data_IF_320210832615
#
_entry.id   IF_320210832615
#
_cell.length_a   1.000
_cell.length_b   1.000
_cell.length_c   1.000
_cell.angle_alpha   90.00
_cell.angle_beta   90.00
_cell.angle_gamma   90.00
#
_symmetry.space_group_name_H-M   'P 1'
#
loop_
_entity.id
_entity.type
_entity.pdbx_description
1 polymer ?
#
# COMPACT_ATOMS: atom_id res chain seq x y z
N UNK A 1 12.05 10.10 6.16
CA UNK A 1 10.85 9.22 6.96
C UNK A 1 11.26 7.94 6.20
N UNK A 2 11.52 6.80 7.10
CA UNK A 2 12.07 5.77 7.11
C UNK A 2 10.52 4.48 6.28
N UNK A 3 10.24 4.30 5.79
CA UNK A 3 9.16 3.04 5.37
C UNK A 3 9.72 1.98 4.74
N UNK A 4 9.23 0.59 5.77
CA UNK A 4 9.63 -0.42 5.90
C UNK A 4 8.70 -1.14 5.31
N UNK A 5 9.05 -2.93 5.07
CA UNK A 5 8.20 -3.68 5.15
C UNK A 5 6.96 -4.02 6.32
N UNK A 6 7.71 -3.42 7.43
CA UNK A 6 6.03 -3.93 8.84
C UNK A 6 5.66 -2.47 9.13
N UNK A 7 5.60 -1.56 8.35
CA UNK A 7 4.59 -0.41 8.50
C UNK A 7 3.42 -0.68 8.60
N UNK A 8 2.49 -0.03 9.10
CA UNK A 8 1.13 -0.40 9.35
C UNK A 8 0.60 -0.08 7.56
N UNK A 9 -0.38 -0.57 7.42
CA UNK A 9 -0.54 -0.15 5.96
C UNK A 9 -2.23 -0.44 5.79
N UNK A 10 -2.86 0.19 5.10
CA UNK A 10 -4.56 -0.50 5.11
C UNK A 10 -4.38 -0.10 3.12
N UNK A 11 -5.19 -1.39 2.57
CA UNK A 11 -5.09 -1.02 1.08
C UNK A 11 -6.48 -1.10 0.88
N UNK A 12 -7.52 -0.17 0.46
CA UNK A 12 -8.48 0.15 0.11
C UNK A 12 -8.65 -0.04 -1.47
N UNK A 13 -8.97 -1.66 -2.09
CA UNK A 13 -9.59 -1.80 -3.26
C UNK A 13 -10.67 -1.35 -3.80
N UNK A 14 -11.78 -0.88 -3.30
CA UNK A 14 -12.75 -0.37 -3.32
C UNK A 14 -13.60 0.28 -2.42
N UNK A 15 -14.73 0.40 -2.68
CA UNK A 15 -15.69 1.28 -1.45
C UNK A 15 -15.52 0.07 -0.46
N UNK A 16 -15.33 -0.89 -0.54
CA UNK A 16 -15.68 -2.12 0.24
C UNK A 16 -14.49 -1.77 1.56
N UNK A 17 -14.60 -2.89 2.64
CA UNK A 17 -13.94 -2.73 3.22
C UNK A 17 -12.29 -2.45 3.21
N UNK A 18 -11.47 -1.73 4.15
CA UNK A 18 -10.20 -1.55 3.56
C UNK A 18 -9.31 -2.82 4.44
N UNK A 19 -8.48 -3.35 4.10
CA UNK A 19 -7.65 -4.34 4.20
C UNK A 19 -6.73 -4.07 5.31
N UNK A 20 -6.46 -4.23 6.41
CA UNK A 20 -5.25 -3.91 7.47
C UNK A 20 -4.39 -5.01 7.40
N UNK A 21 -3.27 -4.67 7.25
CA UNK A 21 -2.13 -5.31 7.16
C UNK A 21 -0.23 -4.45 7.38
N UNK A 22 0.76 -5.30 7.06
CA UNK A 22 2.03 -4.50 6.84
C UNK A 22 2.29 -3.91 5.70
N UNK A 23 2.73 -3.00 5.18
CA UNK A 23 3.10 -2.45 3.46
C UNK A 23 3.26 -3.49 2.82
N UNK A 24 4.59 -4.57 3.26
CA UNK A 24 4.69 -5.69 2.30
C UNK A 24 3.57 -6.05 1.69
N UNK A 25 3.17 -6.60 2.67
CA UNK A 25 1.61 -7.52 2.66
C UNK A 25 0.52 -6.72 1.83
N UNK A 26 0.31 -5.54 1.66
CA UNK A 26 -0.24 -4.67 1.19
C UNK A 26 0.73 -4.58 -0.36
N UNK A 27 1.48 -4.45 -0.46
CA UNK A 27 1.84 -4.57 -2.02
C UNK A 27 1.89 -5.71 -2.79
N UNK A 28 2.14 -6.62 -1.88
CA UNK A 28 2.06 -7.99 -2.29
C UNK A 28 0.26 -8.39 -2.48
N UNK A 29 -0.41 -7.80 -2.09
CA UNK A 29 -1.78 -8.03 -2.55
C UNK A 29 -2.09 -7.60 -3.82
N UNK A 30 -1.51 -6.33 -3.32
CA UNK A 30 -2.10 -5.02 -4.74
C UNK A 30 -1.38 -5.90 -6.02
N UNK A 31 0.06 -6.56 -6.02
CA UNK A 31 0.69 -7.18 -7.26
C UNK A 31 -0.38 -8.21 -7.73
N UNK A 32 -1.17 -8.68 -6.90
CA UNK A 32 -2.07 -10.09 -7.66
C UNK A 32 -3.35 -9.10 -8.02
N UNK A 33 -3.42 -8.59 -8.22
CA UNK A 33 -5.13 -7.52 -8.79
C UNK A 33 -4.59 -7.27 -9.84
N UNK A 34 -5.44 -7.18 -11.08
CA UNK A 34 -5.56 -6.89 -12.40
C UNK A 34 -5.44 -5.23 -12.38
N UNK A 35 -5.23 -5.11 -13.61
CA UNK A 35 -4.88 -3.32 -13.78
C UNK A 35 -6.06 -2.58 -13.51
N UNK A 36 -7.56 -2.80 -14.06
CA UNK A 36 -8.32 -2.17 -13.34
C UNK A 36 -8.52 -1.68 -11.76
N UNK A 37 -8.26 -3.03 -11.09
CA UNK A 37 -8.07 -2.67 -9.74
C UNK A 37 -7.37 -1.75 -9.15
N UNK A 38 -6.36 -2.50 -9.78
CA UNK A 38 -4.94 -1.71 -9.21
C UNK A 38 -5.37 -0.10 -9.40
N UNK A 39 -5.28 0.16 -10.56
CA UNK A 39 -6.04 1.54 -10.75
C UNK A 39 -7.13 2.22 -9.80
N UNK A 40 -7.86 1.53 -9.19
CA UNK A 40 -8.86 1.84 -8.11
C UNK A 40 -8.17 1.90 -6.86
N UNK A 41 -7.46 1.11 -6.56
CA UNK A 41 -6.68 0.79 -5.36
C UNK A 41 -6.26 2.30 -4.86
N UNK A 42 -6.22 2.12 -3.40
CA UNK A 42 -5.12 3.37 -2.57
C UNK A 42 -4.80 3.15 -2.08
N UNK A 43 -3.55 2.94 -1.11
CA UNK A 43 -3.07 2.99 -0.01
C UNK A 43 -2.50 3.77 0.49
N UNK A 44 -3.23 3.56 2.21
CA UNK A 44 -2.67 4.50 2.95
C UNK A 44 -1.48 3.67 4.19
N UNK A 45 -0.90 4.58 4.24
CA UNK A 45 -0.19 4.14 5.51
C UNK A 45 0.07 4.80 6.71
N UNK A 46 -0.14 4.61 7.82
CA UNK A 46 0.21 4.84 8.79
C UNK A 46 1.37 5.04 9.45
N UNK A 47 1.84 6.19 9.76
CA UNK A 47 3.14 6.60 10.33
C UNK A 47 3.21 7.21 12.28
N UNK A 48 4.32 7.75 12.20
CA UNK A 48 4.35 7.76 13.54
C UNK A 48 3.88 8.73 14.19
N UNK A 49 2.77 9.00 15.43
CA UNK A 49 2.02 10.36 15.73
C UNK A 49 0.62 10.27 14.91
N UNK A 50 0.27 9.27 14.24
CA UNK A 50 -0.81 9.15 13.67
C UNK A 50 -1.20 10.21 12.19
N UNK A 51 0.24 10.09 12.23
CA UNK A 51 0.12 10.53 10.92
C UNK A 51 -0.44 9.62 9.78
N UNK A 52 -1.40 10.01 8.85
CA UNK A 52 -1.64 9.26 7.69
C UNK A 52 -0.82 9.68 6.19
N UNK A 53 -0.21 8.85 5.31
CA UNK A 53 -0.16 9.12 4.53
C UNK A 53 -1.13 8.21 3.39
N UNK A 54 -1.86 9.24 2.59
CA UNK A 54 -2.82 8.30 1.26
C UNK A 54 -1.78 7.70 -0.27
N UNK A 55 -1.92 7.11 -0.86
CA UNK A 55 -0.91 6.60 -1.69
C UNK A 55 -1.82 6.22 -3.01
N UNK A 56 -1.99 6.64 -4.03
CA UNK A 56 -2.70 6.37 -5.48
C UNK A 56 -2.13 5.62 -5.98
N UNK A 57 -2.72 4.82 -7.13
CA UNK A 57 -2.01 3.64 -8.11
C UNK A 57 -0.72 3.97 -8.12
N UNK A 58 -0.25 5.41 -9.32
CA UNK A 58 1.05 5.55 -9.54
C UNK A 58 1.97 5.26 -7.94
N UNK A 59 1.86 5.87 -7.20
CA UNK A 59 2.27 6.51 -5.60
C UNK A 59 2.90 4.67 -5.65
N UNK A 60 1.56 3.76 -4.99
CA UNK A 60 1.81 2.55 -5.16
C UNK A 60 2.43 1.78 -5.94
N UNK A 61 2.73 2.47 -7.43
CA UNK A 61 3.98 1.10 -8.07
C UNK A 61 5.21 1.90 -8.05
N UNK A 62 4.88 3.23 -7.84
CA UNK A 62 6.32 3.50 -7.83
C UNK A 62 7.06 2.47 -6.62
N UNK A 63 6.32 2.71 -5.44
CA UNK A 63 6.62 1.73 -3.87
C UNK A 63 6.90 0.11 -4.25
N UNK A 64 6.39 0.16 -4.90
CA UNK A 64 6.27 -1.70 -5.24
C UNK A 64 7.12 -1.97 -6.21
N UNK A 65 7.81 -0.78 -7.28
CA UNK A 65 9.01 -0.95 -8.40
C UNK A 65 10.20 -1.19 -7.29
N UNK A 66 10.43 -0.67 -5.69
CA UNK A 66 11.13 -0.67 -4.95
C UNK A 66 11.22 -2.26 -3.87
N UNK A 67 9.71 -2.37 -4.05
CA UNK A 67 9.80 -3.32 -2.97
C UNK A 67 10.89 -4.81 -2.75
N UNK A 68 11.62 -4.85 -3.41
CA UNK A 68 12.90 -5.69 -3.35
C UNK A 68 13.58 -5.16 -2.16
N UNK A 69 13.50 -3.82 -1.89
CA UNK A 69 14.45 -3.00 -0.99
C UNK A 69 13.87 -2.92 0.45
N UNK A 70 12.28 -3.52 0.28
CA UNK A 70 11.81 -3.32 1.36
C UNK A 70 11.67 -4.62 2.38
N UNK A 71 12.20 -5.48 1.56
CA UNK A 71 12.51 -7.11 1.80
C UNK A 71 13.77 -7.65 2.53
#
# INVERSE_FOLDING_TARGET
>A
MRTDADTEAELIRSIHQPWRATLGECLRCWSTLDAAAQARSYLVLRGEAGLRRTLNARAIAELAARAPALT
#
